data_IF_479812349730
#
_entry.id   IF_479812349730
#
_cell.length_a   1.000
_cell.length_b   1.000
_cell.length_c   1.000
_cell.angle_alpha   90.00
_cell.angle_beta   90.00
_cell.angle_gamma   90.00
#
_symmetry.space_group_name_H-M   'P 1'
#
loop_
_entity.id
_entity.type
_entity.pdbx_description
1 polymer ?
#
# COMPACT_ATOMS: atom_id res chain seq x y z
N UNK A 1 -38.55 -52.48 24.15
CA UNK A 1 -38.43 -51.36 23.65
C UNK A 1 -37.35 -50.76 24.54
N UNK A 2 -36.95 -49.65 23.91
CA UNK A 2 -36.34 -48.33 24.49
C UNK A 2 -34.55 -49.57 24.75
N UNK A 3 -33.73 -49.34 23.35
CA UNK A 3 -33.27 -48.24 22.78
C UNK A 3 -32.14 -47.10 23.14
N UNK A 4 -31.14 -47.57 22.85
CA UNK A 4 -30.04 -46.97 23.36
C UNK A 4 -30.03 -45.61 22.13
N UNK A 5 -29.92 -44.53 22.84
CA UNK A 5 -29.64 -43.06 22.22
C UNK A 5 -28.54 -42.64 23.20
N UNK A 6 -27.27 -42.48 22.76
CA UNK A 6 -26.70 -41.15 21.57
C UNK A 6 -26.02 -39.83 22.51
N UNK A 7 -25.16 -40.31 22.78
CA UNK A 7 -24.03 -39.15 23.56
C UNK A 7 -24.48 -38.11 22.26
N UNK A 8 -25.02 -36.40 23.03
CA UNK A 8 -24.82 -35.44 22.20
C UNK A 8 -23.47 -34.80 21.97
N UNK A 9 -22.55 -35.05 21.22
CA UNK A 9 -21.20 -34.44 21.10
C UNK A 9 -21.88 -32.78 20.52
N UNK A 10 -21.62 -31.78 21.44
CA UNK A 10 -21.53 -30.16 21.26
C UNK A 10 -20.89 -29.77 20.11
N UNK A 11 -20.87 -30.24 19.19
CA UNK A 11 -19.88 -29.56 18.18
C UNK A 11 -20.16 -27.88 18.15
N UNK A 12 -19.33 -27.45 18.63
CA UNK A 12 -19.33 -25.86 18.85
C UNK A 12 -18.33 -25.13 17.09
N UNK A 13 -19.96 -25.32 16.18
CA UNK A 13 -19.60 -24.63 15.06
C UNK A 13 -19.78 -22.70 15.99
N UNK A 14 -18.61 -22.35 15.78
CA UNK A 14 -18.17 -21.18 15.32
C UNK A 14 -18.42 -20.77 13.97
N UNK A 15 -19.71 -20.27 13.88
CA UNK A 15 -19.33 -19.93 12.26
C UNK A 15 -19.40 -18.13 12.41
N UNK A 16 -18.39 -17.75 12.27
CA UNK A 16 -17.88 -16.44 12.12
C UNK A 16 -18.15 -16.10 10.86
N UNK A 17 -19.73 -15.84 10.47
CA UNK A 17 -19.72 -15.93 8.45
C UNK A 17 -19.63 -14.11 8.33
N UNK A 18 -18.25 -14.04 8.00
CA UNK A 18 -17.74 -13.40 6.86
C UNK A 18 -19.10 -12.19 6.53
N UNK A 19 -18.76 -10.97 6.37
CA UNK A 19 -18.85 -10.13 5.28
C UNK A 19 -17.46 -9.26 5.83
N UNK A 20 -16.21 -9.91 5.24
CA UNK A 20 -15.13 -9.65 4.40
C UNK A 20 -15.29 -7.96 3.47
N UNK A 21 -15.11 -7.09 3.87
CA UNK A 21 -14.85 -5.93 2.74
C UNK A 21 -13.66 -6.70 1.57
N UNK A 22 -14.30 -7.60 0.76
CA UNK A 22 -13.26 -8.59 -0.17
C UNK A 22 -13.48 -7.52 -0.51
N UNK A 23 -12.17 -7.72 -1.79
CA UNK A 23 -11.73 -6.64 -2.95
C UNK A 23 -12.56 -7.75 -3.95
N UNK A 24 -13.00 -7.01 -4.87
CA UNK A 24 -13.51 -7.14 -6.19
C UNK A 24 -12.39 -7.43 -6.91
N UNK A 25 -11.51 -8.00 -7.27
CA UNK A 25 -10.32 -8.63 -8.27
C UNK A 25 -11.34 -8.98 -9.35
N UNK A 26 -11.44 -7.89 -10.06
CA UNK A 26 -12.15 -8.31 -11.65
C UNK A 26 -11.27 -8.64 -12.30
N UNK A 27 -11.19 -10.67 -12.61
CA UNK A 27 -10.76 -10.99 -13.48
C UNK A 27 -11.42 -10.83 -14.72
N UNK A 28 -10.99 -9.78 -15.75
CA UNK A 28 -11.79 -8.65 -16.63
C UNK A 28 -10.58 -8.44 -17.57
N UNK A 29 -10.64 -9.63 -18.96
CA UNK A 29 -9.19 -8.83 -19.74
C UNK A 29 -9.92 -7.44 -20.35
N UNK A 30 -9.21 -6.41 -19.48
CA UNK A 30 -9.81 -5.07 -20.52
C UNK A 30 -8.09 -4.46 -20.15
N UNK A 31 -7.84 -4.15 -21.35
CA UNK A 31 -6.52 -3.37 -21.59
C UNK A 31 -6.72 -2.04 -21.10
N UNK A 32 -7.05 -1.68 -20.09
CA UNK A 32 -7.30 -0.40 -19.42
C UNK A 32 -5.81 -0.38 -17.91
N UNK A 33 -4.93 0.29 -18.62
CA UNK A 33 -4.24 0.99 -18.13
C UNK A 33 -4.41 1.42 -16.50
N UNK A 34 -3.79 0.76 -16.26
CA UNK A 34 -3.94 0.76 -14.37
C UNK A 34 -3.60 2.21 -14.23
N UNK A 35 -4.33 2.79 -13.31
CA UNK A 35 -3.78 3.97 -12.33
C UNK A 35 -2.82 3.48 -11.90
N UNK A 36 -1.50 3.69 -12.05
CA UNK A 36 -0.34 3.11 -10.76
C UNK A 36 0.21 4.33 -10.87
N UNK A 37 0.16 4.44 -9.47
CA UNK A 37 0.19 6.13 -8.90
C UNK A 37 1.77 6.31 -9.02
N UNK A 38 2.25 7.37 -9.16
CA UNK A 38 3.21 7.59 -9.84
C UNK A 38 3.78 8.94 -9.25
N UNK A 39 4.75 8.61 -8.45
CA UNK A 39 5.55 9.75 -7.21
C UNK A 39 6.20 10.17 -8.01
N UNK A 40 6.77 11.59 -8.19
CA UNK A 40 7.48 12.53 -8.79
C UNK A 40 8.45 12.94 -7.95
N UNK A 41 9.94 12.97 -7.71
CA UNK A 41 10.89 13.43 -7.25
C UNK A 41 11.83 14.22 -8.09
N UNK A 42 12.25 15.91 -7.50
CA UNK A 42 13.24 16.79 -7.64
C UNK A 42 14.21 16.43 -7.90
N UNK A 43 15.27 15.37 -8.33
CA UNK A 43 16.67 15.16 -7.82
C UNK A 43 17.76 16.58 -8.52
N UNK A 44 18.00 17.59 -7.35
CA UNK A 44 18.29 18.06 -8.08
C UNK A 44 17.42 19.72 -9.03
N UNK A 45 18.08 19.18 -10.59
CA UNK A 45 17.53 20.10 -11.65
C UNK A 45 16.64 19.11 -12.42
N UNK A 46 16.25 17.72 -12.00
CA UNK A 46 15.47 16.95 -12.97
C UNK A 46 14.46 15.87 -12.48
N UNK A 47 13.55 15.57 -13.33
CA UNK A 47 12.37 15.27 -12.47
C UNK A 47 13.05 13.60 -12.77
N UNK A 48 12.00 12.78 -11.57
CA UNK A 48 12.73 11.04 -11.73
C UNK A 48 11.36 10.70 -11.16
N UNK A 49 10.56 9.80 -12.17
CA UNK A 49 9.31 9.16 -11.83
C UNK A 49 9.46 7.89 -11.47
N UNK A 50 8.23 7.59 -10.16
CA UNK A 50 8.44 6.49 -9.67
C UNK A 50 6.88 5.65 -9.74
N UNK A 51 6.89 4.79 -10.01
CA UNK A 51 5.21 4.18 -10.25
C UNK A 51 5.46 2.76 -9.54
N UNK A 52 4.79 2.96 -8.70
CA UNK A 52 4.75 1.33 -7.84
C UNK A 52 3.89 0.12 -8.75
N UNK A 53 4.16 -0.52 -9.17
CA UNK A 53 4.18 -2.06 -9.33
C UNK A 53 3.59 -2.81 -8.79
N UNK A 54 3.73 -3.16 -7.60
CA UNK A 54 3.91 -4.29 -6.81
C UNK A 54 4.47 -3.22 -5.10
N UNK A 55 4.27 -3.65 -3.92
CA UNK A 55 5.17 -3.52 -2.79
C UNK A 55 6.58 -3.74 -3.19
N UNK A 56 7.03 -4.53 -4.04
CA UNK A 56 8.11 -4.98 -3.89
C UNK A 56 8.97 -4.31 -4.90
N UNK A 57 8.18 -3.75 -6.19
CA UNK A 57 8.91 -3.64 -7.28
C UNK A 57 8.29 -2.48 -8.03
N UNK A 58 8.77 -1.43 -8.05
CA UNK A 58 8.65 -0.08 -8.79
C UNK A 58 8.84 0.05 -9.97
N UNK A 59 8.43 0.73 -10.94
CA UNK A 59 8.80 1.32 -12.36
C UNK A 59 9.49 3.04 -12.45
N UNK A 60 10.94 2.79 -12.56
CA UNK A 60 11.35 4.36 -12.55
C UNK A 60 11.66 5.08 -13.58
N UNK A 61 11.37 6.19 -13.99
CA UNK A 61 11.61 6.71 -15.32
C UNK A 61 12.94 8.10 -14.74
N UNK A 62 13.53 8.04 -15.69
CA UNK A 62 14.81 9.11 -15.53
C UNK A 62 14.17 10.64 -16.24
N UNK A 63 14.94 11.40 -15.79
CA UNK A 63 14.59 12.62 -16.94
C UNK A 63 15.01 12.33 -18.04
N UNK A 64 15.82 10.95 -18.51
CA UNK A 64 16.12 11.47 -20.00
C UNK A 64 14.89 10.01 -20.66
N UNK A 65 13.75 10.09 -19.83
CA UNK A 65 12.69 9.23 -20.20
C UNK A 65 13.04 7.72 -20.27
N UNK A 66 14.44 7.22 -19.74
CA UNK A 66 14.88 6.01 -19.73
C UNK A 66 14.05 4.93 -18.43
N UNK A 67 13.54 4.09 -18.71
CA UNK A 67 12.36 3.57 -18.22
C UNK A 67 13.68 1.97 -16.88
N UNK A 68 13.18 2.00 -16.25
CA UNK A 68 14.03 0.83 -15.48
C UNK A 68 12.68 0.33 -14.43
N UNK A 69 12.85 -1.26 -14.46
CA UNK A 69 11.93 -1.37 -13.63
C UNK A 69 13.00 -2.21 -12.04
N UNK A 70 12.93 -1.70 -11.03
CA UNK A 70 13.48 -2.43 -9.74
C UNK A 70 12.76 -3.23 -8.95
N UNK A 71 13.39 -3.83 -8.17
CA UNK A 71 12.91 -4.79 -6.81
C UNK A 71 13.66 -3.54 -5.73
N UNK A 72 12.27 -4.12 -4.61
CA UNK A 72 12.85 -3.72 -3.26
C UNK A 72 13.93 -4.59 -2.55
N UNK A 73 15.06 -3.86 -2.07
CA UNK A 73 16.33 -4.72 -1.75
C UNK A 73 16.60 -4.32 -0.37
N UNK A 74 15.71 -3.05 0.21
CA UNK A 74 15.85 -2.93 1.52
C UNK A 74 14.53 -1.65 2.08
N UNK A 75 14.51 -2.56 3.26
CA UNK A 75 13.04 -1.89 4.02
C UNK A 75 13.38 -0.78 5.25
N UNK A 76 14.26 -0.64 5.47
CA UNK A 76 14.80 -0.88 7.24
C UNK A 76 14.58 1.12 7.83
N UNK A 77 14.80 1.87 7.15
CA UNK A 77 14.79 3.44 7.00
C UNK A 77 14.29 4.04 5.74
N UNK A 78 14.04 3.40 5.19
CA UNK A 78 13.10 3.70 3.45
C UNK A 78 13.10 2.74 3.17
N UNK A 79 12.86 2.75 2.01
CA UNK A 79 12.28 1.48 0.20
C UNK A 79 13.49 1.73 -0.33
N UNK A 80 14.78 0.79 -0.14
CA UNK A 80 15.60 1.11 -1.61
C UNK A 80 15.23 0.11 -2.75
N UNK A 81 14.81 0.40 -3.84
CA UNK A 81 14.81 -0.63 -5.47
C UNK A 81 15.98 -0.30 -6.24
N UNK A 82 16.39 -1.31 -6.71
CA UNK A 82 17.58 -1.14 -7.47
C UNK A 82 17.00 -2.08 -8.57
N UNK A 83 17.94 -1.83 -9.93
CA UNK A 83 17.78 -3.12 -10.76
C UNK A 83 18.52 -2.22 -12.13
N UNK A 84 19.60 -2.87 -13.16
CA UNK A 84 19.50 -1.89 -14.21
C UNK A 84 20.59 -1.02 -14.18
N UNK A 85 21.89 -1.53 -12.90
CA UNK A 85 22.67 -0.40 -12.76
C UNK A 85 22.22 0.95 -11.98
N UNK A 86 21.07 1.37 -11.64
CA UNK A 86 20.22 2.02 -11.26
C UNK A 86 19.92 1.79 -9.29
N UNK A 87 19.78 2.94 -8.88
CA UNK A 87 18.87 2.68 -7.54
C UNK A 87 18.08 3.84 -7.29
N UNK A 88 16.79 3.65 -5.99
CA UNK A 88 16.15 4.76 -5.69
C UNK A 88 16.02 4.73 -4.04
N UNK A 89 16.42 5.35 -3.35
CA UNK A 89 16.18 5.15 -1.74
C UNK A 89 15.08 6.29 -1.17
N UNK A 90 14.14 5.73 -0.95
CA UNK A 90 12.84 6.46 -0.59
C UNK A 90 12.57 6.54 0.86
N UNK A 91 12.48 7.64 1.25
CA UNK A 91 11.95 7.86 2.69
C UNK A 91 11.43 9.06 3.17
N UNK A 92 9.92 8.80 3.40
CA UNK A 92 8.79 9.57 3.30
C UNK A 92 9.04 10.51 2.25
N UNK A 93 8.98 12.21 1.87
CA UNK A 93 9.16 12.81 1.08
C UNK A 93 10.51 13.13 0.22
N UNK A 94 11.36 12.27 1.22
CA UNK A 94 13.02 12.46 0.58
C UNK A 94 13.62 11.24 -0.10
N UNK A 95 14.06 11.05 -1.04
CA UNK A 95 14.68 10.29 -1.69
C UNK A 95 16.41 10.53 -2.11
N UNK A 96 16.62 9.03 -2.41
CA UNK A 96 18.30 9.31 -2.89
C UNK A 96 18.52 8.64 -4.23
N UNK A 97 18.39 9.22 -5.52
CA UNK A 97 18.63 8.64 -6.11
C UNK A 97 20.30 7.71 -6.76
N UNK A 98 20.54 6.86 -6.92
CA UNK A 98 21.61 6.65 -8.05
C UNK A 98 21.79 6.33 -8.83
N UNK A 99 23.05 6.68 -9.77
CA UNK A 99 22.91 6.47 -11.55
C UNK A 99 24.48 6.21 -11.32
N UNK A 100 25.02 5.26 -11.60
CA UNK A 100 26.40 4.86 -12.49
C UNK A 100 27.63 5.12 -11.06
N UNK A 101 26.80 5.20 -9.75
CA UNK A 101 27.94 4.96 -8.49
C UNK A 101 27.57 6.62 -8.02
N UNK A 102 26.86 7.52 -8.67
CA UNK A 102 26.81 8.99 -7.92
C UNK A 102 25.25 9.11 -7.38
N UNK A 103 25.24 9.59 -6.16
CA UNK A 103 23.99 9.97 -5.36
C UNK A 103 23.24 11.29 -5.39
N UNK A 104 22.06 11.28 -6.14
CA UNK A 104 21.62 12.47 -6.27
C UNK A 104 20.48 12.36 -4.99
N UNK A 105 20.39 13.46 -4.39
CA UNK A 105 19.33 13.82 -3.45
C UNK A 105 18.10 14.14 -4.12
N UNK A 106 17.26 14.06 -4.09
CA UNK A 106 15.68 14.28 -4.14
C UNK A 106 14.47 14.16 -3.36
N UNK A 107 13.80 15.49 -3.76
CA UNK A 107 12.73 15.76 -2.93
C UNK A 107 11.51 15.71 -3.69
N UNK A 108 10.43 15.25 -3.16
CA UNK A 108 9.17 15.10 -3.76
C UNK A 108 8.16 16.05 -4.38
N UNK A 109 7.77 16.34 -5.38
CA UNK A 109 7.39 17.49 -6.19
C UNK A 109 5.87 17.72 -6.93
N UNK A 110 5.42 16.32 -6.71
CA UNK A 110 4.50 16.44 -7.51
C UNK A 110 3.53 14.71 -7.56
N UNK A 111 2.73 14.81 -7.51
CA UNK A 111 1.76 13.41 -7.37
C UNK A 111 0.91 13.76 -8.14
N UNK A 112 0.63 13.41 -9.55
CA UNK A 112 0.03 13.34 -10.26
C UNK A 112 -0.76 11.87 -10.58
N UNK A 113 -1.88 12.24 -9.77
CA UNK A 113 -3.21 11.13 -9.47
C UNK A 113 -3.46 11.82 -10.68
N UNK A 114 -3.57 11.23 -12.06
CA UNK A 114 -4.51 11.61 -13.12
C UNK A 114 -6.06 11.10 -12.68
N UNK A 115 -6.75 12.71 -12.39
CA UNK A 115 -7.66 12.52 -11.92
C UNK A 115 -8.97 12.60 -13.33
N UNK A 116 -9.15 11.69 -13.73
CA UNK A 116 -10.31 11.49 -14.65
C UNK A 116 -11.40 11.38 -14.10
N UNK A 117 -12.40 12.81 -13.65
CA UNK A 117 -13.32 12.98 -13.54
C UNK A 117 -14.51 12.33 -14.18
N UNK A 118 -14.65 10.70 -13.93
CA UNK A 118 -15.68 9.75 -14.45
C UNK A 118 -15.49 8.44 -14.08
N UNK A 119 -14.35 7.60 -13.05
CA UNK A 119 -14.41 6.30 -13.34
C UNK A 119 -14.80 5.81 -11.87
N UNK A 120 -16.13 5.04 -11.74
CA UNK A 120 -16.65 4.09 -10.66
C UNK A 120 -15.56 3.22 -10.57
N UNK A 121 -14.37 3.00 -11.05
CA UNK A 121 -13.10 1.88 -10.94
C UNK A 121 -11.75 2.41 -11.23
N UNK A 122 -11.49 3.18 -9.75
CA UNK A 122 -10.11 3.30 -9.51
C UNK A 122 -9.19 1.91 -9.67
N UNK A 123 -8.16 1.56 -10.28
CA UNK A 123 -7.76 0.54 -10.01
C UNK A 123 -5.97 1.00 -9.33
N UNK A 124 -6.36 1.78 -8.33
CA UNK A 124 -4.95 1.65 -7.21
C UNK A 124 -4.37 0.64 -6.95
N UNK A 125 -3.09 1.09 -6.09
CA UNK A 125 -2.21 0.09 -5.22
C UNK A 125 -3.32 -0.50 -3.98
N UNK A 126 -3.49 -1.70 -4.21
CA UNK A 126 -4.09 -2.19 -2.66
C UNK A 126 -3.25 -3.03 -1.64
N UNK A 127 -2.92 -3.01 -1.16
CA UNK A 127 -2.41 -3.93 0.22
C UNK A 127 -3.01 -4.53 1.21
N UNK A 128 -2.96 -5.29 1.80
CA UNK A 128 -3.84 -5.97 2.48
C UNK A 128 -2.77 -6.56 3.57
N UNK A 129 -2.95 -6.19 5.41
CA UNK A 129 -2.33 -6.49 5.94
C UNK A 129 -3.40 -7.21 6.89
N UNK A 130 -2.58 -8.54 7.81
CA UNK A 130 -3.06 -9.18 8.78
C UNK A 130 -2.46 -8.35 10.24
N UNK A 131 -3.12 -7.74 10.77
CA UNK A 131 -2.90 -7.67 12.31
C UNK A 131 -3.10 -8.09 13.84
N UNK A 132 -2.59 -7.93 14.73
CA UNK A 132 -2.53 -9.01 15.96
C UNK A 132 -3.30 -8.32 16.65
N UNK A 133 -4.48 -9.22 16.65
CA UNK A 133 -5.64 -9.29 17.83
C UNK A 133 -7.01 -8.41 17.11
N UNK A 134 -6.55 -8.12 15.54
CA UNK A 134 -7.67 -7.28 14.81
C UNK A 134 -8.01 -7.67 13.77
N UNK A 135 -9.01 -7.09 12.95
CA UNK A 135 -9.58 -7.77 11.89
C UNK A 135 -8.14 -7.21 10.82
N UNK A 136 -7.97 -7.76 9.87
CA UNK A 136 -7.21 -7.50 8.52
C UNK A 136 -7.70 -5.97 7.85
N UNK A 137 -6.54 -5.35 7.89
CA UNK A 137 -7.00 -3.91 7.29
C UNK A 137 -6.81 -3.87 5.57
N UNK A 138 -6.85 -3.06 4.67
CA UNK A 138 -6.99 -2.84 3.93
C UNK A 138 -6.58 -1.40 3.12
N UNK A 139 -5.10 -1.14 2.55
CA UNK A 139 -4.91 0.19 2.19
C UNK A 139 -4.50 0.46 0.97
N UNK A 140 -5.67 1.54 0.34
CA UNK A 140 -5.69 1.87 -0.82
C UNK A 140 -4.72 3.26 -0.78
N UNK A 141 -3.57 3.12 -2.34
CA UNK A 141 -3.40 4.51 -2.33
C UNK A 141 -3.71 5.11 -3.36
N UNK A 142 -4.72 6.12 -2.79
CA UNK A 142 -5.34 7.07 -3.36
C UNK A 142 -4.63 8.25 -4.16
N UNK A 143 -3.53 8.47 -3.66
CA UNK A 143 -2.53 9.78 -4.24
C UNK A 143 -1.52 8.81 -3.08
N UNK A 144 -0.06 10.12 -3.19
CA UNK A 144 0.96 9.39 -2.89
C UNK A 144 0.91 9.95 -1.22
N UNK A 145 -0.12 11.29 -1.30
CA UNK A 145 -0.25 11.91 0.18
C UNK A 145 -1.48 11.88 0.60
N UNK A 146 -1.79 10.51 0.09
CA UNK A 146 -3.47 9.92 0.97
C UNK A 146 -3.95 8.59 0.34
N UNK A 147 -4.24 7.95 1.45
CA UNK A 147 -4.89 6.80 1.38
C UNK A 147 -6.21 6.58 1.85
N UNK A 148 -6.71 5.25 1.01
CA UNK A 148 -7.96 5.12 2.18
C UNK A 148 -7.59 3.74 2.89
N UNK A 149 -8.28 3.82 4.34
CA UNK A 149 -8.41 2.63 4.98
C UNK A 149 -9.45 1.82 5.21
N UNK A 150 -9.96 0.74 4.97
CA UNK A 150 -10.76 -0.03 5.50
C UNK A 150 -10.44 -0.66 6.86
N UNK A 151 -11.05 -0.96 7.28
CA UNK A 151 -10.71 -1.57 8.88
C UNK A 151 -11.13 -2.98 9.02
N UNK A 152 -11.40 -3.29 8.33
CA UNK A 152 -12.17 -4.37 8.28
C UNK A 152 -13.66 -5.02 9.22
N UNK A 153 -14.17 -3.44 9.78
CA UNK A 153 -15.65 -3.65 10.30
C UNK A 153 -16.52 -2.99 9.52
N UNK A 154 -16.67 -2.04 8.83
CA UNK A 154 -16.92 -1.70 7.97
C UNK A 154 -16.58 0.01 7.92
N UNK A 155 -15.47 0.17 8.79
CA UNK A 155 -15.35 1.98 9.01
C UNK A 155 -14.21 1.74 7.31
N UNK A 156 -14.00 3.07 6.95
CA UNK A 156 -13.89 3.54 5.51
C UNK A 156 -12.75 4.76 6.01
N UNK A 157 -11.44 4.88 5.86
CA UNK A 157 -11.09 6.28 6.86
C UNK A 157 -10.21 6.86 5.49
N UNK A 158 -10.26 7.85 5.03
CA UNK A 158 -9.04 9.16 4.01
C UNK A 158 -8.10 9.44 5.33
N UNK A 159 -6.87 9.15 5.10
CA UNK A 159 -5.72 9.51 5.69
C UNK A 159 -4.30 10.29 4.54
N UNK A 160 -4.17 11.51 5.20
CA UNK A 160 -3.34 11.91 4.69
C UNK A 160 -1.90 11.95 5.21
N UNK A 161 -0.73 11.90 4.27
CA UNK A 161 0.68 11.45 4.79
C UNK A 161 1.14 12.39 5.97
N UNK A 162 1.83 11.92 6.55
CA UNK A 162 2.22 12.22 8.02
C UNK A 162 3.71 12.29 8.07
N UNK A 163 4.56 13.20 8.54
CA UNK A 163 6.54 12.93 8.64
C UNK A 163 6.51 11.61 9.40
N UNK A 164 7.30 11.24 8.66
CA UNK A 164 8.14 9.82 9.38
C UNK A 164 9.76 9.67 9.14
N UNK A 165 9.80 9.18 10.39
CA UNK A 165 11.51 9.17 10.30
C UNK A 165 11.68 7.82 9.95
N UNK A 166 11.18 7.19 9.20
CA UNK A 166 11.38 5.65 7.98
C UNK A 166 9.81 4.85 7.43
N UNK A 167 10.07 4.95 6.28
CA UNK A 167 8.08 4.66 5.99
C UNK A 167 7.71 5.19 5.41
N UNK A 168 6.55 5.14 5.53
CA UNK A 168 5.24 5.71 4.92
C UNK A 168 4.60 5.41 6.21
N UNK A 169 4.02 7.19 6.56
CA UNK A 169 3.10 7.19 7.45
C UNK A 169 2.10 8.19 7.00
N UNK A 170 0.64 7.83 7.64
CA UNK A 170 -0.89 8.15 6.93
C UNK A 170 -1.27 8.50 8.09
N UNK A 171 -1.99 9.75 8.32
CA UNK A 171 -2.72 9.58 9.78
C UNK A 171 -4.10 10.58 9.34
N UNK A 172 -5.17 10.96 10.00
CA UNK A 172 -6.21 12.08 10.45
C UNK A 172 -6.41 12.31 11.60
N UNK A 173 -5.25 12.32 12.30
CA UNK A 173 -5.15 12.12 14.25
C UNK A 173 -5.84 11.45 14.91
N UNK A 174 -6.80 11.12 14.49
CA UNK A 174 -7.61 9.46 15.18
C UNK A 174 -7.08 8.09 15.07
N UNK A 175 -6.94 7.94 13.54
CA UNK A 175 -6.15 6.79 13.09
C UNK A 175 -4.83 7.08 12.29
N UNK A 176 -3.83 6.49 12.20
CA UNK A 176 -2.49 6.34 12.01
C UNK A 176 -2.60 5.05 10.98
N UNK A 177 -2.38 4.85 9.82
CA UNK A 177 -1.26 3.82 9.47
C UNK A 177 0.37 3.50 9.28
N UNK A 178 1.45 3.30 9.59
CA UNK A 178 2.78 3.49 9.16
C UNK A 178 3.35 1.92 9.20
N UNK A 179 3.37 2.28 7.84
CA UNK A 179 4.30 1.25 6.65
C UNK A 179 5.45 1.04 6.39
N UNK A 180 6.40 -0.12 6.47
CA UNK A 180 7.91 -0.24 6.25
C UNK A 180 7.94 -1.58 5.74
N UNK A 181 7.46 -1.32 4.37
CA UNK A 181 7.93 -2.56 3.86
C UNK A 181 6.72 -3.75 3.68
N UNK A 182 7.25 -4.63 4.51
CA UNK A 182 6.12 -5.77 4.82
C UNK A 182 5.19 -5.55 6.43
N UNK A 183 6.19 -4.61 6.89
CA UNK A 183 5.46 -4.33 8.32
C UNK A 183 4.37 -2.89 8.29
N UNK A 184 3.71 -3.05 9.19
CA UNK A 184 2.86 -2.25 9.32
C UNK A 184 2.26 -1.87 10.84
N UNK A 185 2.18 -0.32 11.35
CA UNK A 185 2.05 -0.61 12.53
C UNK A 185 0.49 0.70 12.42
N UNK A 186 -0.79 -0.43 12.96
CA UNK A 186 -2.07 0.71 12.65
C UNK A 186 -2.57 0.96 14.45
N UNK A 187 -2.95 2.71 14.13
CA UNK A 187 -3.01 2.86 15.16
C UNK A 187 -4.31 3.33 15.26
N UNK A 188 -5.40 3.29 16.50
CA UNK A 188 -6.55 3.84 16.57
C UNK A 188 -6.48 4.13 17.88
N UNK A 189 -6.96 5.41 18.33
CA UNK A 189 -7.71 5.97 19.63
C UNK A 189 -6.59 5.78 20.47
N UNK A 190 -5.40 5.60 19.75
CA UNK A 190 -4.06 5.70 20.39
C UNK A 190 -3.65 4.11 20.94
N UNK A 191 -4.06 3.08 20.00
CA UNK A 191 -3.72 1.92 20.44
C UNK A 191 -3.41 1.20 19.43
N UNK A 192 -1.76 0.99 19.34
CA UNK A 192 -0.99 0.26 18.01
C UNK A 192 -1.47 -0.87 17.72
N UNK A 193 -2.08 -1.46 17.04
CA UNK A 193 -1.56 -2.69 16.37
C UNK A 193 -0.59 -3.40 15.27
N UNK A 194 0.08 -4.49 15.37
CA UNK A 194 1.26 -4.74 14.66
C UNK A 194 0.83 -5.37 13.51
N UNK A 195 0.94 -5.05 12.45
CA UNK A 195 0.21 -5.74 11.02
C UNK A 195 1.38 -5.99 10.19
N UNK A 196 1.20 -7.33 9.25
CA UNK A 196 1.98 -7.83 8.81
C UNK A 196 1.15 -7.89 6.94
N UNK A 197 1.56 -7.46 6.23
CA UNK A 197 1.16 -7.46 4.31
C UNK A 197 1.69 -8.71 4.35
N UNK A 198 0.32 -9.17 3.64
CA UNK A 198 -0.15 -10.76 3.52
C UNK A 198 -0.63 -10.42 1.53
N UNK A 199 -1.23 -9.70 1.16
CA UNK A 199 -0.84 -9.47 -0.49
C UNK A 199 -0.98 -8.12 -0.71
N UNK A 200 -0.82 -7.62 -2.10
CA UNK A 200 -0.39 -6.73 -2.97
C UNK A 200 -1.69 -7.12 -4.13
N UNK A 201 -2.95 -6.01 -4.57
CA UNK A 201 -3.55 -6.00 -5.42
C UNK A 201 -3.57 -4.52 -6.13
N UNK A 202 -4.26 -4.65 -7.05
CA UNK A 202 -5.29 -3.63 -7.65
C UNK A 202 -6.39 -3.28 -7.79
N UNK A 203 -7.26 -2.69 -7.57
CA UNK A 203 -8.93 -1.65 -7.35
C UNK A 203 -9.29 -0.83 -6.06
N UNK A 204 -10.21 -0.77 -6.16
CA UNK A 204 -10.66 0.40 -5.06
C UNK A 204 -11.34 -0.35 -3.83
N UNK A 205 -11.25 0.49 -2.77
CA UNK A 205 -11.98 0.31 -1.61
C UNK A 205 -13.32 1.44 -2.13
N UNK A 206 -14.81 0.88 -2.02
CA UNK A 206 -15.73 1.18 -2.18
C UNK A 206 -16.45 1.64 -0.65
N UNK A 207 -17.43 2.75 -1.02
CA UNK A 207 -18.06 3.29 0.40
C UNK A 207 -19.44 2.79 1.08
#
# INVERSE_FOLDING_TARGET
MKSTKKMILTALVGVLAISSIGFSAAAAKSSKKASNLSRKFSCSNKEVTVQNLSTDRVKLTDANGKVYNLKLTKSGSGEEYKGGGVSIHIKGNDAVFTKNGSDESCSMTASDSSTSNNQSSSNNLLRKFSCDGYQDITVENVSTDKVKVADGYGGIHTLNSASSGSGERYSNGNISIHMKGNEAVYTENGKDKSCSLQNSGHGSIEE
#
